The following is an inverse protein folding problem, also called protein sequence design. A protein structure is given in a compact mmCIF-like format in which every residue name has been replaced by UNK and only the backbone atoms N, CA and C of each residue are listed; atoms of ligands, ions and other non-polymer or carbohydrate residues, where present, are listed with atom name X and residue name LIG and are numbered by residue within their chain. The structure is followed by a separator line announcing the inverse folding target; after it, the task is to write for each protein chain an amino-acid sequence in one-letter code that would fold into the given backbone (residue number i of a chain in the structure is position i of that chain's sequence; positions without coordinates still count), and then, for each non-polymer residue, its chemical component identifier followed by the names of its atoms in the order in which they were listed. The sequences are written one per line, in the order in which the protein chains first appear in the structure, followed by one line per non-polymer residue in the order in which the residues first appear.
data_IF_092398063144
#
_entry.id   IF_092398063144
#
_cell.length_a   1.000
_cell.length_b   1.000
_cell.length_c   1.000
_cell.angle_alpha   90.00
_cell.angle_beta   90.00
_cell.angle_gamma   90.00
#
_symmetry.space_group_name_H-M   'P 1'
#
loop_
_entity.id
_entity.type
_entity.pdbx_description
1 polymer ?
#
# COMPACT_ATOMS: atom_id res chain seq x y z
N UNK A 1 -8.27 -27.70 0.30
CA UNK A 1 -7.73 -26.89 -1.00
C UNK A 1 -8.30 -25.79 -0.97
N UNK A 2 -8.57 -24.57 -0.58
CA UNK A 2 -9.11 -23.21 -1.49
C UNK A 2 -8.95 -23.38 -2.83
N UNK A 3 -10.44 -23.41 -4.13
CA UNK A 3 -9.81 -23.84 -5.31
C UNK A 3 -9.30 -22.03 -5.89
N UNK A 4 -9.52 -20.86 -5.15
CA UNK A 4 -9.30 -20.14 -5.72
C UNK A 4 -7.80 -19.24 -5.78
N UNK A 5 -6.89 -20.18 -4.50
CA UNK A 5 -5.46 -19.76 -5.08
C UNK A 5 -4.84 -20.53 -5.65
N UNK A 6 -5.63 -22.20 -6.20
CA UNK A 6 -4.99 -23.00 -7.19
C UNK A 6 -3.77 -23.00 -8.11
N UNK A 7 -3.88 -21.67 -8.89
CA UNK A 7 -2.70 -21.34 -9.65
C UNK A 7 -1.84 -20.34 -9.46
N UNK A 8 -1.85 -19.81 -7.81
CA UNK A 8 -0.63 -19.44 -7.60
C UNK A 8 0.27 -20.33 -6.81
N UNK A 9 -0.69 -21.11 -6.07
CA UNK A 9 -0.15 -22.68 -5.12
C UNK A 9 0.69 -23.53 -6.42
N UNK A 10 0.28 -23.57 -7.64
CA UNK A 10 1.48 -24.09 -8.23
C UNK A 10 2.56 -23.59 -8.70
N UNK A 11 2.40 -22.22 -8.72
CA UNK A 11 3.56 -21.17 -8.50
C UNK A 11 4.66 -21.04 -7.42
N UNK A 12 4.11 -21.02 -6.36
CA UNK A 12 4.78 -20.79 -4.85
C UNK A 12 4.78 -22.29 -3.87
N UNK A 13 4.03 -22.89 -4.40
CA UNK A 13 3.71 -23.98 -3.30
C UNK A 13 2.92 -23.83 -2.37
N UNK A 14 2.62 -25.05 -1.72
CA UNK A 14 1.84 -24.89 -0.28
C UNK A 14 2.72 -23.77 0.88
N UNK A 15 3.67 -23.86 0.94
CA UNK A 15 4.38 -22.99 1.91
C UNK A 15 4.25 -21.91 1.85
N UNK A 16 4.05 -21.52 0.65
CA UNK A 16 4.27 -20.13 0.23
C UNK A 16 2.60 -19.71 -0.08
N UNK A 17 1.54 -20.45 -0.28
CA UNK A 17 0.52 -19.72 0.29
C UNK A 17 -0.05 -19.73 1.78
N UNK A 18 0.43 -20.72 3.07
CA UNK A 18 0.69 -20.57 3.91
C UNK A 18 1.15 -19.36 4.79
N UNK A 19 2.32 -18.88 4.44
CA UNK A 19 2.98 -17.91 4.76
C UNK A 19 2.33 -16.60 3.92
N UNK A 20 1.87 -16.50 3.38
CA UNK A 20 0.75 -15.62 2.72
C UNK A 20 -0.24 -15.46 3.35
N UNK A 21 -0.93 -16.39 3.78
CA UNK A 21 -1.98 -16.41 4.52
C UNK A 21 -1.87 -16.21 5.94
N UNK A 22 -0.75 -16.26 6.96
CA UNK A 22 -0.17 -15.96 8.31
C UNK A 22 0.35 -14.26 7.84
N UNK A 23 0.39 -13.86 7.01
CA UNK A 23 0.97 -12.20 6.77
C UNK A 23 -0.16 -11.96 6.46
N UNK A 24 0.24 -10.09 7.46
CA UNK A 24 -0.48 -8.96 7.44
C UNK A 24 0.16 -7.73 6.77
N UNK A 25 -0.37 -7.23 5.87
CA UNK A 25 0.32 -5.97 4.96
C UNK A 25 -0.70 -4.87 5.32
N UNK A 26 -0.15 -3.72 5.68
CA UNK A 26 -0.84 -2.28 5.81
C UNK A 26 -0.48 -1.51 4.57
N UNK A 27 -1.11 -0.89 3.83
CA UNK A 27 -1.13 -0.19 3.10
C UNK A 27 -1.85 0.94 3.15
N UNK A 28 -0.90 2.34 2.86
CA UNK A 28 -1.47 3.51 3.21
C UNK A 28 -1.25 4.25 2.00
N UNK A 29 -2.77 4.70 1.44
CA UNK A 29 -3.33 5.25 0.77
C UNK A 29 -3.57 4.41 -0.09
N UNK A 30 -5.27 4.50 -0.70
CA UNK A 30 -5.55 3.76 -1.34
C UNK A 30 -6.44 4.60 -2.82
N UNK A 31 -5.00 5.28 -3.34
CA UNK A 31 -5.29 5.77 -4.68
C UNK A 31 -5.48 4.86 -5.32
N UNK A 32 -4.86 5.14 -6.79
CA UNK A 32 -4.05 4.92 -8.02
C UNK A 32 -3.22 3.60 -8.04
N UNK A 33 -2.38 4.04 -7.04
CA UNK A 33 -1.45 2.43 -6.85
C UNK A 33 -1.92 1.57 -5.52
N UNK A 34 -2.13 2.36 -4.55
CA UNK A 34 -2.70 1.39 -3.52
C UNK A 34 -4.26 0.29 -3.68
N UNK A 35 -4.97 0.97 -4.44
CA UNK A 35 -6.12 0.39 -4.66
C UNK A 35 -5.47 -0.76 -5.41
N UNK A 36 -4.49 -1.13 -6.25
CA UNK A 36 -4.16 -2.06 -7.14
C UNK A 36 -3.63 -2.94 -6.42
N UNK A 37 -2.63 -2.40 -5.46
CA UNK A 37 -1.75 -3.20 -4.54
C UNK A 37 -2.86 -3.84 -3.59
N UNK A 38 -3.86 -3.06 -3.14
CA UNK A 38 -5.02 -4.50 -1.92
C UNK A 38 -5.55 -5.24 -3.00
N UNK A 39 -6.20 -5.07 -4.01
CA UNK A 39 -6.77 -5.68 -4.82
C UNK A 39 -5.75 -7.17 -5.52
N UNK A 40 -4.10 -6.99 -5.41
CA UNK A 40 -3.56 -7.74 -5.60
C UNK A 40 -2.73 -9.03 -4.94
N UNK A 41 -2.83 -8.22 -3.40
CA UNK A 41 -3.03 -8.97 -2.06
C UNK A 41 -3.99 -9.53 -1.83
N UNK A 42 -5.16 -9.42 -2.18
CA UNK A 42 -6.04 -10.37 -1.48
C UNK A 42 -6.43 -11.61 -2.88
N UNK A 43 -5.93 -10.78 -4.05
CA UNK A 43 -5.60 -12.14 -4.75
C UNK A 43 -4.33 -12.97 -4.82
N UNK A 44 -3.81 -12.63 -4.03
CA UNK A 44 -2.32 -13.54 -3.73
C UNK A 44 -2.78 -14.01 -2.18
N UNK A 45 -3.62 -14.27 -1.44
CA UNK A 45 -4.24 -15.36 -0.21
C UNK A 45 -3.51 -14.32 0.76
N UNK A 46 -2.79 -13.04 1.00
CA UNK A 46 -2.68 -12.66 2.34
C UNK A 46 -3.78 -12.55 3.14
N UNK A 47 -3.43 -13.10 4.61
CA UNK A 47 -4.61 -12.97 5.50
C UNK A 47 -4.58 -11.98 6.36
N UNK A 48 -4.16 -10.81 6.10
CA UNK A 48 -4.54 -9.84 6.59
C UNK A 48 -4.03 -8.44 6.12
N UNK A 49 -5.29 -7.88 5.86
CA UNK A 49 -4.98 -6.25 5.06
C UNK A 49 -5.77 -5.46 5.69
N UNK A 50 -4.48 -4.15 6.13
CA UNK A 50 -4.79 -3.06 6.66
C UNK A 50 -4.91 -1.86 6.08
N UNK A 51 -6.17 -1.51 5.62
CA UNK A 51 -6.49 0.15 4.39
C UNK A 51 -6.19 0.84 5.35
N UNK A 52 -5.37 1.96 5.07
CA UNK A 52 -5.38 3.38 5.47
C UNK A 52 -5.55 4.31 4.36
N UNK A 53 -6.99 5.03 4.53
CA UNK A 53 -7.38 6.26 3.74
C UNK A 53 -7.96 7.35 4.62
N UNK A 54 -8.06 7.94 4.31
CA UNK A 54 -9.04 9.11 4.93
C UNK A 54 -10.15 10.27 3.88
N UNK A 55 -9.48 9.73 2.41
CA UNK A 55 -10.43 10.27 1.01
C UNK A 55 -11.79 9.77 1.36
N UNK A 56 -12.52 10.60 0.48
CA UNK A 56 -13.63 9.76 -0.29
C UNK A 56 -13.53 9.36 -1.95
N UNK A 57 -14.47 8.64 -2.51
CA UNK A 57 -14.37 8.72 -3.72
C UNK A 57 -15.04 9.88 -4.49
N UNK A 58 -13.86 10.39 -5.52
CA UNK A 58 -14.50 11.61 -6.45
C UNK A 58 -15.01 10.96 -7.99
N UNK A 59 -15.60 11.91 -8.65
CA UNK A 59 -15.43 11.40 -10.07
C UNK A 59 -14.17 11.00 -11.00
N UNK A 60 -13.28 12.11 -10.51
CA UNK A 60 -11.88 12.15 -11.16
C UNK A 60 -11.06 10.99 -11.14
N UNK A 61 -11.45 10.15 -10.08
CA UNK A 61 -10.63 9.07 -9.35
C UNK A 61 -11.05 7.90 -10.37
N UNK A 62 -11.83 7.75 -11.52
CA UNK A 62 -12.56 6.46 -12.25
C UNK A 62 -11.62 6.21 -13.00
N UNK A 63 -10.65 7.22 -13.71
CA UNK A 63 -9.92 6.96 -14.52
C UNK A 63 -8.59 5.40 -14.17
N UNK A 64 -8.35 5.60 -12.55
CA UNK A 64 -7.06 5.15 -12.56
C UNK A 64 -7.18 4.20 -11.22
N UNK A 65 -8.15 4.41 -10.59
CA UNK A 65 -8.29 3.98 -9.12
C UNK A 65 -9.70 2.95 -9.30
N UNK A 66 -9.27 1.50 -8.64
CA UNK A 66 -10.28 0.32 -9.45
C UNK A 66 -11.32 0.36 -8.40
N UNK A 67 -11.67 0.86 -7.56
CA UNK A 67 -12.56 0.98 -6.56
C UNK A 67 -13.65 1.89 -6.85
N UNK A 68 -12.94 2.88 -7.60
CA UNK A 68 -13.54 4.04 -8.06
C UNK A 68 -14.62 3.94 -9.17
N UNK A 69 -16.01 3.74 -8.98
CA UNK A 69 -17.09 3.86 -10.44
C UNK A 69 -18.36 4.41 -9.76
N UNK A 70 -18.87 4.69 -10.39
CA UNK A 70 -20.06 5.87 -10.50
C UNK A 70 -21.18 5.71 -9.57
N UNK A 71 -21.29 4.56 -9.37
CA UNK A 71 -22.05 4.14 -8.28
C UNK A 71 -21.70 4.35 -6.89
N UNK A 72 -19.94 4.16 -6.60
CA UNK A 72 -19.10 4.55 -5.67
C UNK A 72 -18.49 5.96 -5.13
N UNK A 73 -19.02 6.62 -6.04
CA UNK A 73 -18.74 7.99 -6.04
C UNK A 73 -19.67 8.80 -4.38
N UNK A 74 -18.50 9.61 -3.84
CA UNK A 74 -18.69 9.73 -2.38
C UNK A 74 -18.73 8.70 -0.92
N UNK A 75 -18.44 7.83 -1.56
CA UNK A 75 -18.05 6.77 -0.29
C UNK A 75 -16.84 6.92 -0.12
N UNK A 76 -16.26 6.36 1.27
CA UNK A 76 -15.33 6.24 1.56
C UNK A 76 -14.10 5.14 0.99
N UNK A 77 -13.06 5.77 0.29
CA UNK A 77 -11.96 4.71 -0.19
C UNK A 77 -11.81 3.24 0.61
N UNK A 78 -11.21 3.71 1.59
CA UNK A 78 -11.27 2.32 2.29
C UNK A 78 -12.08 1.22 2.95
N UNK A 79 -13.28 1.87 2.67
CA UNK A 79 -14.64 0.87 2.79
C UNK A 79 -15.05 0.20 2.01
N UNK A 80 -15.03 1.14 0.57
CA UNK A 80 -15.57 0.17 -0.89
C UNK A 80 -13.97 -0.69 -1.14
N UNK A 81 -12.95 -0.42 -1.08
CA UNK A 81 -11.73 -1.55 -1.27
C UNK A 81 -12.13 -2.57 -0.26
N UNK A 82 -12.39 -2.62 1.11
CA UNK A 82 -12.48 -3.30 2.03
C UNK A 82 -13.48 -4.65 1.46
N UNK A 83 -14.62 -3.68 1.24
CA UNK A 83 -15.98 -5.05 0.75
C UNK A 83 -15.07 -5.51 -0.41
N UNK A 84 -14.56 -4.98 -1.87
CA UNK A 84 -14.27 -5.31 -2.73
C UNK A 84 -13.32 -6.65 -2.22
N UNK A 85 -12.10 -6.35 -1.71
CA UNK A 85 -11.35 -7.59 -0.82
C UNK A 85 -12.06 -8.27 -0.63
N UNK A 86 -13.38 -8.41 0.26
CA UNK A 86 -14.42 -9.44 1.10
C UNK A 86 -14.56 -10.35 -0.14
N UNK A 87 -15.28 -9.70 -1.03
CA UNK A 87 -15.81 -10.29 -2.40
C UNK A 87 -14.87 -11.38 -2.78
N UNK A 88 -13.28 -10.83 -2.88
CA UNK A 88 -12.32 -11.56 -3.93
C UNK A 88 -11.67 -12.92 -2.58
N UNK A 89 -11.30 -12.61 -1.69
CA UNK A 89 -11.25 -13.27 -0.47
C UNK A 89 -12.20 -13.31 0.54
N UNK A 90 -12.77 -13.78 1.04
CA UNK A 90 -13.44 -13.83 1.65
C UNK A 90 -12.60 -14.36 3.41
N UNK A 91 -12.00 -14.83 3.37
CA UNK A 91 -11.55 -15.30 4.83
C UNK A 91 -10.22 -14.15 5.11
N UNK A 92 -9.80 -13.18 4.18
CA UNK A 92 -8.38 -12.16 5.01
C UNK A 92 -9.32 -11.19 5.56
N UNK A 93 -9.04 -11.33 6.81
CA UNK A 93 -8.98 -10.14 7.64
C UNK A 93 -9.07 -8.55 6.98
N UNK A 94 -9.94 -7.92 7.13
CA UNK A 94 -9.82 -6.45 6.14
C UNK A 94 -9.98 -5.55 7.55
N UNK A 95 -9.03 -4.82 7.77
CA UNK A 95 -9.10 -3.56 8.92
C UNK A 95 -9.33 -2.20 7.68
N UNK A 96 -10.39 -1.35 8.32
CA UNK A 96 -10.61 -0.32 7.64
C UNK A 96 -10.12 1.05 8.17
N UNK A 97 -9.09 1.62 8.36
CA UNK A 97 -8.86 2.76 8.95
C UNK A 97 -8.67 4.24 8.15
N UNK A 98 -10.01 4.79 8.34
CA UNK A 98 -10.75 6.41 7.37
C UNK A 98 -9.68 7.23 8.34
N UNK A 99 -8.49 7.43 8.72
CA UNK A 99 -8.19 8.20 9.78
C UNK A 99 -7.17 8.82 8.98
N UNK A 100 -6.48 10.12 8.98
CA UNK A 100 -5.27 10.83 8.47
C UNK A 100 -4.20 10.02 9.20
N UNK A 101 -3.08 9.35 8.84
CA UNK A 101 -1.44 9.30 9.84
C UNK A 101 -1.16 10.53 10.02
N UNK A 102 -0.87 10.82 10.88
CA UNK A 102 -0.23 12.08 12.10
C UNK A 102 0.86 11.49 13.02
N UNK A 103 1.63 12.62 13.37
CA UNK A 103 2.96 12.45 14.63
C UNK A 103 2.43 11.77 15.72
N UNK A 104 1.14 11.78 16.05
CA UNK A 104 0.36 11.74 16.98
C UNK A 104 -0.52 10.43 17.13
N UNK A 105 -0.49 9.86 16.32
CA UNK A 105 -1.14 8.58 15.99
C UNK A 105 -0.44 7.50 15.44
N UNK A 106 0.62 7.64 15.19
CA UNK A 106 1.79 6.68 13.72
C UNK A 106 2.03 5.80 15.49
N UNK A 107 2.37 6.25 16.00
CA UNK A 107 3.35 4.64 16.96
C UNK A 107 1.73 3.61 17.88
N UNK A 108 0.82 4.90 17.98
CA UNK A 108 -0.58 3.68 18.35
C UNK A 108 -0.75 2.88 17.50
N UNK A 109 -0.97 3.19 16.20
CA UNK A 109 -1.57 2.31 14.80
C UNK A 109 -0.42 1.29 14.41
N UNK A 110 0.76 1.10 15.06
CA UNK A 110 1.30 0.24 14.56
C UNK A 110 1.88 -0.63 16.00
N UNK A 111 1.41 -0.18 17.05
CA UNK A 111 1.34 -1.15 18.22
C UNK A 111 -0.21 -1.93 18.33
N UNK A 112 -1.02 -1.06 17.76
CA UNK A 112 -2.02 -2.15 17.45
C UNK A 112 -2.52 -3.03 16.72
N UNK A 113 -1.85 -2.79 15.44
CA UNK A 113 -2.10 -3.88 14.25
C UNK A 113 -0.14 -4.55 13.95
N UNK A 114 0.43 -4.05 13.99
CA UNK A 114 2.07 -4.93 14.27
C UNK A 114 1.97 -5.39 12.64
N UNK A 115 1.93 -4.44 11.72
CA UNK A 115 2.06 -5.57 10.15
C UNK A 115 3.42 -6.04 9.44
N UNK A 116 3.42 -6.88 9.49
CA UNK A 116 4.24 -7.42 8.95
C UNK A 116 5.12 -6.74 7.89
N UNK A 117 4.41 -6.03 6.95
CA UNK A 117 4.90 -5.27 5.78
C UNK A 117 4.29 -4.36 5.75
N UNK A 118 4.62 -2.95 5.18
CA UNK A 118 4.32 -1.97 4.93
C UNK A 118 4.02 -1.66 3.30
N UNK A 119 3.01 -0.73 2.62
CA UNK A 119 3.26 -0.37 1.42
C UNK A 119 2.56 1.14 1.38
N UNK A 120 3.62 1.86 1.21
CA UNK A 120 3.55 3.53 0.94
C UNK A 120 2.89 4.18 -0.33
N UNK A 121 1.74 4.33 -0.29
CA UNK A 121 1.19 4.73 -1.52
C UNK A 121 0.67 6.15 -1.47
N UNK A 122 1.05 6.61 -0.52
CA UNK A 122 0.61 8.44 0.11
C UNK A 122 1.62 9.05 -1.22
N UNK A 123 0.57 10.12 -1.37
CA UNK A 123 1.23 11.51 -2.34
C UNK A 123 1.72 12.55 -1.51
N UNK A 124 1.39 12.94 -0.36
CA UNK A 124 1.55 13.62 0.72
C UNK A 124 3.11 13.48 1.50
N UNK A 125 4.08 14.71 0.66
CA UNK A 125 5.30 14.46 1.66
C UNK A 125 5.69 14.52 2.45
N UNK A 126 4.77 15.48 3.21
CA UNK A 126 5.72 15.20 4.78
C UNK A 126 4.81 13.83 5.49
N UNK A 127 3.38 13.66 5.17
CA UNK A 127 3.24 12.20 5.62
C UNK A 127 3.91 11.27 5.49
N UNK A 128 4.65 10.81 3.98
CA UNK A 128 5.37 9.85 3.20
C UNK A 128 5.94 9.57 4.17
N UNK A 129 7.02 11.47 4.37
CA UNK A 129 8.53 11.03 5.03
C UNK A 129 8.47 10.58 6.69
N UNK A 130 7.52 10.79 7.43
CA UNK A 130 7.03 10.42 8.78
C UNK A 130 6.85 9.03 8.24
N UNK A 131 6.03 8.28 7.95
CA UNK A 131 5.79 7.11 7.51
C UNK A 131 6.94 6.13 7.27
N UNK A 132 8.09 6.65 6.71
CA UNK A 132 9.07 5.97 5.84
C UNK A 132 10.30 5.82 7.32
N UNK A 133 10.35 7.36 7.91
CA UNK A 133 11.16 7.37 8.93
C UNK A 133 10.61 6.19 10.50
N UNK A 134 9.64 6.73 10.42
CA UNK A 134 9.12 5.61 11.60
C UNK A 134 9.28 4.08 11.41
N UNK A 135 9.07 3.60 10.13
CA UNK A 135 8.98 2.46 9.46
C UNK A 135 11.11 2.38 9.74
N UNK A 136 11.72 2.75 9.15
CA UNK A 136 12.95 2.92 9.49
C UNK A 136 13.41 2.48 10.52
N UNK A 137 13.34 3.73 12.20
CA UNK A 137 13.71 3.39 13.28
C UNK A 137 12.95 2.40 13.95
N UNK A 138 12.44 1.89 13.51
CA UNK A 138 11.45 0.14 14.07
C UNK A 138 11.80 -0.66 13.47
N UNK A 139 12.32 -0.92 12.33
CA UNK A 139 12.99 -2.09 11.41
C UNK A 139 11.57 -2.72 10.99
N UNK A 140 10.52 -1.87 10.56
CA UNK A 140 9.53 -2.09 10.04
C UNK A 140 9.85 -2.69 8.36
N UNK A 141 9.31 -2.92 7.68
CA UNK A 141 9.56 -4.04 6.48
C UNK A 141 8.59 -2.51 5.90
N UNK A 142 9.02 -1.77 4.46
CA UNK A 142 8.47 -1.11 3.68
C UNK A 142 8.79 -0.86 2.29
N UNK A 143 7.65 -0.99 1.62
CA UNK A 143 7.95 -0.37 0.20
C UNK A 143 7.49 1.18 -0.22
N UNK A 144 7.71 1.91 -0.80
CA UNK A 144 7.67 3.48 -1.10
C UNK A 144 7.04 3.34 -2.55
N UNK A 145 6.46 3.47 -3.40
CA UNK A 145 5.45 3.98 -4.69
C UNK A 145 5.91 5.64 -4.68
N UNK A 146 6.53 5.60 -5.98
CA UNK A 146 6.91 7.25 -6.01
C UNK A 146 5.76 7.84 -6.97
N UNK A 147 6.70 9.13 -8.03
CA UNK A 147 4.98 9.31 -8.74
C UNK A 147 5.16 8.48 -10.10
N UNK A 148 3.63 8.42 -10.50
CA UNK A 148 3.93 7.61 -11.53
C UNK A 148 3.23 8.59 -12.78
N UNK A 149 2.07 9.76 -12.13
CA UNK A 149 1.80 10.43 -13.35
C UNK A 149 3.05 11.28 -13.87
N UNK A 150 2.22 11.33 -15.67
CA UNK A 150 3.39 11.76 -17.01
C UNK A 150 4.19 10.58 -17.03
N UNK A 151 4.04 9.48 -17.06
CA UNK A 151 4.58 8.72 -17.55
C UNK A 151 3.95 7.91 -18.59
N UNK A 152 4.57 7.61 -19.73
CA UNK A 152 3.76 7.19 -20.60
C UNK A 152 3.97 5.56 -20.90
N UNK A 153 5.47 4.66 -20.43
CA UNK A 153 5.95 3.24 -20.63
C UNK A 153 6.03 2.30 -19.06
N UNK A 154 5.01 1.89 -18.85
CA UNK A 154 4.46 1.34 -17.74
C UNK A 154 5.87 -0.04 -17.38
N UNK A 155 6.38 -0.34 -18.79
CA UNK A 155 7.76 -1.42 -18.65
C UNK A 155 9.18 -0.65 -18.37
N UNK A 156 8.78 0.53 -18.01
CA UNK A 156 10.01 1.25 -17.67
C UNK A 156 10.09 1.66 -15.47
N UNK A 157 8.77 1.05 -15.33
CA UNK A 157 8.53 0.80 -13.96
C UNK A 157 9.86 -0.30 -13.16
N UNK A 158 10.30 0.39 -12.33
CA UNK A 158 11.82 -0.53 -11.65
C UNK A 158 11.43 -0.24 -10.14
N UNK A 159 11.75 -0.91 -10.03
CA UNK A 159 12.00 -1.27 -8.09
C UNK A 159 13.54 -0.85 -7.67
N UNK A 160 13.97 -0.05 -7.10
CA UNK A 160 15.45 0.44 -6.94
C UNK A 160 15.58 1.07 -5.67
N UNK A 161 16.68 1.39 -4.83
CA UNK A 161 16.85 2.11 -4.03
C UNK A 161 16.27 3.77 -4.27
N UNK A 162 15.82 4.63 -3.57
CA UNK A 162 15.08 5.78 -3.66
C UNK A 162 16.64 6.77 -3.87
N UNK A 163 17.54 6.61 -3.99
CA UNK A 163 18.77 7.34 -4.11
C UNK A 163 19.27 7.18 -5.51
N UNK A 164 18.86 6.01 -6.29
CA UNK A 164 19.04 5.45 -7.43
C UNK A 164 18.04 6.04 -8.54
N UNK A 165 17.06 6.46 -8.03
CA UNK A 165 15.67 7.36 -8.69
C UNK A 165 16.26 8.55 -8.99
N UNK A 166 15.89 8.21 -11.09
CA UNK A 166 16.30 9.36 -11.53
C UNK A 166 15.10 10.70 -11.89
N UNK A 167 14.06 10.72 -12.56
CA UNK A 167 12.91 11.31 -12.88
C UNK A 167 12.30 11.77 -12.50
N UNK A 168 11.90 11.41 -11.26
CA UNK A 168 10.64 11.65 -10.49
C UNK A 168 10.51 12.79 -9.65
N UNK A 169 9.74 14.25 -9.66
CA UNK A 169 9.68 14.93 -8.71
C UNK A 169 9.77 14.92 -7.22
N UNK A 170 8.90 13.67 -6.69
CA UNK A 170 8.54 13.04 -5.81
C UNK A 170 9.61 13.10 -4.90
N UNK A 171 9.90 11.65 -5.87
CA UNK A 171 11.42 10.69 -5.07
C UNK A 171 12.46 12.02 -4.86
N UNK A 172 13.30 13.06 -5.66
CA UNK A 172 13.72 13.96 -5.76
C UNK A 172 13.87 14.84 -4.35
N UNK A 173 12.16 15.49 -4.25
CA UNK A 173 11.68 16.24 -2.53
C UNK A 173 12.58 15.07 -1.42
N UNK A 174 11.80 13.46 -1.80
CA UNK A 174 12.09 12.43 -0.37
C UNK A 174 13.38 12.55 0.03
N UNK A 175 14.24 12.58 -1.26
CA UNK A 175 15.44 11.73 -1.24
C UNK A 175 16.36 13.43 -0.42
N UNK A 176 16.16 14.62 -0.78
CA UNK A 176 16.46 15.60 0.34
C UNK A 176 16.30 15.18 1.88
N UNK A 177 14.56 14.98 2.14
CA UNK A 177 14.29 15.03 2.93
C UNK A 177 14.65 13.70 4.24
N UNK A 178 14.79 12.40 3.17
CA UNK A 178 15.65 11.25 4.02
C UNK A 178 16.85 11.38 4.50
N UNK A 179 17.61 11.89 3.66
CA UNK A 179 19.24 12.00 3.69
C UNK A 179 19.19 13.11 5.04
N UNK A 180 18.33 14.17 5.33
CA UNK A 180 18.83 15.10 6.73
C UNK A 180 18.20 13.98 7.53
N UNK A 181 17.51 12.89 7.69
CA UNK A 181 16.70 12.22 8.53
C UNK A 181 17.69 11.18 8.48
N UNK A 182 18.79 11.34 8.02
CA UNK A 182 20.22 9.58 8.67
C UNK A 182 19.34 8.24 7.53
N UNK A 183 17.99 8.69 6.88
CA UNK A 183 18.07 7.26 5.94
C UNK A 183 18.54 7.10 4.92
N UNK A 184 19.27 5.77 4.99
CA UNK A 184 20.40 5.65 3.98
C UNK A 184 19.54 4.62 2.90
N UNK A 185 19.19 3.60 3.02
CA UNK A 185 18.11 3.37 1.86
C UNK A 185 16.50 3.05 2.33
N UNK A 186 16.19 2.52 1.00
CA UNK A 186 14.29 2.73 0.86
C UNK A 186 14.09 2.30 -0.23
N UNK A 187 13.47 0.44 -0.39
CA UNK A 187 13.30 0.46 -1.83
C UNK A 187 12.04 1.14 -2.12
N UNK A 188 11.58 1.58 -2.98
CA UNK A 188 10.55 2.12 -3.70
C UNK A 188 10.25 1.78 -5.11
#
# INVERSE_FOLDING_TARGET
MSYEFARLEMLIGENGIQKLKGSSVAIFGIGGVGSYSAETLARSAVGKIILVDFDKISESNINRQIHSLKSTVGLNKAEVMGERIKDINPECEVIKEINLLKENNIKEFFEKYNPDFVIDAIDMVKTKAMLIEYCSQNNINIISSMGFGNKMFPEMIEICDIYDTLVCPLARTLRKLLKKKGIKKLPV
#
